data_IF_421721767731
#
_entry.id   IF_421721767731
#
_cell.length_a   1.000
_cell.length_b   1.000
_cell.length_c   1.000
_cell.angle_alpha   90.00
_cell.angle_beta   90.00
_cell.angle_gamma   90.00
#
_symmetry.space_group_name_H-M   'P 1'
#
loop_
_entity.id
_entity.type
_entity.pdbx_description
1 polymer ?
#
# COMPACT_ATOMS: atom_id res chain seq x y z
N UNK A 1 -9.98 -26.88 -17.87
CA UNK A 1 -9.71 -26.51 -16.54
C UNK A 1 -9.00 -25.42 -17.07
N UNK A 2 -9.65 -24.02 -16.56
CA UNK A 2 -9.11 -22.66 -16.24
C UNK A 2 -8.39 -22.91 -14.98
N UNK A 3 -6.60 -22.79 -15.49
CA UNK A 3 -5.53 -22.72 -14.16
C UNK A 3 -5.76 -21.16 -14.23
N UNK A 4 -6.52 -20.30 -13.52
CA UNK A 4 -7.22 -18.95 -13.31
C UNK A 4 -5.86 -18.47 -12.61
N UNK A 5 -4.82 -17.95 -13.18
CA UNK A 5 -3.07 -17.52 -12.83
C UNK A 5 -4.08 -16.74 -11.27
N UNK A 6 -2.87 -16.85 -10.37
CA UNK A 6 -3.33 -15.69 -9.52
C UNK A 6 -2.79 -14.63 -9.64
N UNK A 7 -3.88 -13.82 -8.70
CA UNK A 7 -3.54 -12.08 -8.64
C UNK A 7 -2.35 -11.98 -8.10
N UNK A 8 -1.45 -11.09 -8.84
CA UNK A 8 0.25 -10.94 -8.04
C UNK A 8 -0.39 -9.30 -7.33
N UNK A 9 0.07 -9.33 -6.09
CA UNK A 9 -0.07 -7.91 -5.17
C UNK A 9 1.31 -7.59 -4.74
N UNK A 10 1.94 -6.69 -4.59
CA UNK A 10 2.67 -5.51 -4.36
C UNK A 10 2.13 -4.78 -3.19
N UNK A 11 2.03 -5.52 -2.00
CA UNK A 11 2.32 -4.19 -1.06
C UNK A 11 3.51 -3.51 -0.69
N UNK A 12 3.07 -2.05 -0.69
CA UNK A 12 3.86 -1.35 0.22
C UNK A 12 3.38 -0.37 1.22
N UNK A 13 4.44 -1.13 2.90
CA UNK A 13 3.89 -0.46 3.82
C UNK A 13 5.40 -0.06 4.90
N UNK A 14 4.72 0.58 5.61
CA UNK A 14 6.22 0.90 7.00
C UNK A 14 5.25 0.30 7.87
N UNK A 15 4.06 -0.10 7.80
CA UNK A 15 3.06 -0.06 9.21
C UNK A 15 3.34 -1.98 9.76
N UNK A 16 4.22 -2.78 9.90
CA UNK A 16 3.89 -3.94 9.84
C UNK A 16 4.62 -4.51 11.47
N UNK A 17 4.22 -5.58 12.03
CA UNK A 17 4.84 -5.94 13.15
C UNK A 17 6.70 -6.18 12.60
N UNK A 18 7.95 -6.31 13.39
CA UNK A 18 7.12 -5.74 14.78
C UNK A 18 7.32 -5.16 15.39
N UNK A 19 7.14 -3.72 14.73
CA UNK A 19 6.42 -2.73 15.13
C UNK A 19 4.82 -2.59 16.32
N UNK A 20 4.62 -2.19 16.46
CA UNK A 20 3.48 -2.55 17.65
C UNK A 20 2.67 -1.33 17.45
N UNK A 21 1.42 -1.43 16.85
CA UNK A 21 -0.02 -0.83 16.55
C UNK A 21 -1.03 -1.28 15.88
N UNK A 22 -2.15 -0.55 15.96
CA UNK A 22 -3.29 -0.67 14.99
C UNK A 22 -3.33 -0.90 13.75
N UNK A 23 -2.56 -0.13 13.19
CA UNK A 23 -1.88 -0.16 11.31
C UNK A 23 -1.44 -1.33 11.36
N UNK A 24 0.10 -1.79 11.64
CA UNK A 24 0.74 -2.89 12.08
C UNK A 24 -0.31 -4.32 12.15
N UNK A 25 -0.80 -4.12 12.86
CA UNK A 25 -1.72 -5.14 12.79
C UNK A 25 -2.67 -5.68 11.42
N UNK A 26 -3.19 -4.24 11.32
CA UNK A 26 -4.15 -4.01 9.96
C UNK A 26 -3.17 -4.78 8.84
N UNK A 27 -2.40 -3.80 8.30
CA UNK A 27 -1.54 -4.59 7.21
C UNK A 27 -1.14 -5.71 7.37
N UNK A 28 -0.61 -6.53 8.37
CA UNK A 28 -0.40 -7.96 8.85
C UNK A 28 -1.30 -8.97 7.71
N UNK A 29 -2.57 -8.24 8.84
CA UNK A 29 -4.08 -9.26 8.60
C UNK A 29 -4.21 -8.88 6.98
N UNK A 30 -4.25 -8.12 6.79
CA UNK A 30 -4.63 -7.71 5.51
C UNK A 30 -3.61 -8.65 4.12
N UNK A 31 -2.19 -8.67 4.64
CA UNK A 31 -1.53 -9.48 3.93
C UNK A 31 -1.62 -11.22 4.28
N UNK A 32 -1.93 -11.30 5.31
CA UNK A 32 -2.52 -12.71 5.04
C UNK A 32 -3.38 -12.97 4.75
N UNK A 33 -5.09 -12.03 4.78
CA UNK A 33 -6.06 -12.54 3.70
C UNK A 33 -5.88 -12.46 2.35
N UNK A 34 -5.20 -11.65 1.69
CA UNK A 34 -4.75 -11.35 0.59
C UNK A 34 -4.07 -12.65 0.08
N UNK A 35 -3.24 -13.52 0.90
CA UNK A 35 -2.04 -14.17 0.37
C UNK A 35 -3.42 -15.57 0.47
N UNK A 36 -4.68 -15.78 0.86
CA UNK A 36 -5.24 -16.93 0.54
C UNK A 36 -5.89 -17.44 -0.60
N UNK A 37 -5.69 -15.89 -1.52
CA UNK A 37 -6.39 -16.00 -2.70
C UNK A 37 -5.58 -15.34 -4.06
N UNK A 38 -4.43 -15.14 -3.12
CA UNK A 38 -3.38 -14.18 -4.57
C UNK A 38 -2.09 -14.12 -4.09
N UNK A 39 -1.00 -14.16 -5.22
CA UNK A 39 0.18 -14.05 -4.78
C UNK A 39 0.65 -13.01 -4.12
N UNK A 40 1.11 -12.68 -2.55
CA UNK A 40 1.54 -11.67 -2.10
C UNK A 40 2.72 -11.69 -1.76
N UNK A 41 3.77 -10.21 -2.25
CA UNK A 41 4.74 -9.65 -1.84
C UNK A 41 4.60 -8.49 -1.05
N UNK A 42 5.45 -7.95 -0.04
CA UNK A 42 5.34 -7.01 0.63
C UNK A 42 6.92 -6.13 0.91
N UNK A 43 7.01 -4.77 0.58
CA UNK A 43 7.73 -4.84 1.32
C UNK A 43 7.85 -3.86 2.16
N UNK A 44 8.48 -4.45 3.60
CA UNK A 44 8.07 -3.78 4.76
C UNK A 44 9.46 -2.96 5.33
N UNK A 45 9.29 -2.74 6.74
CA UNK A 45 10.11 -1.97 7.63
C UNK A 45 10.42 -3.72 7.98
N UNK A 46 12.61 -2.69 8.43
CA UNK A 46 13.32 -3.71 8.91
C UNK A 46 12.69 -4.97 9.96
N UNK A 47 12.61 -6.11 10.32
CA UNK A 47 12.08 -7.14 11.12
C UNK A 47 11.16 -7.40 10.67
N UNK A 48 10.40 -7.18 9.59
CA UNK A 48 8.70 -8.02 9.49
C UNK A 48 9.08 -9.08 8.66
N UNK A 49 10.44 -9.31 8.04
CA UNK A 49 10.62 -10.51 7.27
C UNK A 49 10.03 -11.87 8.22
N UNK A 50 10.60 -11.67 9.77
CA UNK A 50 11.08 -13.02 10.70
C UNK A 50 9.55 -13.11 11.35
N UNK A 51 8.02 -12.24 11.02
CA UNK A 51 6.85 -12.64 11.51
C UNK A 51 5.91 -12.09 10.55
N UNK A 52 6.77 -12.35 9.28
CA UNK A 52 5.22 -12.50 8.06
C UNK A 52 4.52 -13.36 8.21
N UNK A 53 2.89 -13.30 7.69
CA UNK A 53 2.09 -14.60 7.01
C UNK A 53 2.91 -15.82 6.18
N UNK A 54 2.66 -16.87 7.00
CA UNK A 54 2.73 -17.93 5.80
C UNK A 54 2.57 -17.74 4.21
N UNK A 55 3.52 -17.80 3.28
CA UNK A 55 3.09 -17.94 2.33
C UNK A 55 3.57 -16.40 1.43
N UNK A 56 3.51 -15.43 2.14
CA UNK A 56 4.25 -14.14 2.07
C UNK A 56 5.51 -13.54 2.03
N UNK A 57 6.43 -13.08 1.01
CA UNK A 57 7.76 -12.85 0.84
C UNK A 57 7.92 -11.52 1.21
N UNK A 58 8.78 -11.57 2.01
CA UNK A 58 8.67 -9.75 2.44
C UNK A 58 10.41 -9.66 2.51
N UNK A 59 10.56 -8.20 1.55
CA UNK A 59 11.71 -7.66 1.31
C UNK A 59 11.45 -6.34 2.54
N UNK A 60 13.01 -6.40 3.49
CA UNK A 60 12.77 -5.34 3.97
C UNK A 60 13.98 -4.11 3.76
N UNK A 61 12.76 -2.62 4.06
CA UNK A 61 13.16 -1.34 3.89
C UNK A 61 13.80 -0.86 5.06
N UNK A 62 14.81 -0.03 4.96
CA UNK A 62 15.53 0.83 6.25
C UNK A 62 14.70 1.04 7.16
N UNK A 63 14.06 0.86 8.47
CA UNK A 63 12.64 2.07 8.87
C UNK A 63 13.34 3.14 9.25
N UNK A 64 14.02 3.50 9.65
CA UNK A 64 14.34 5.02 10.14
C UNK A 64 16.02 5.50 9.47
N UNK A 65 16.29 7.04 9.10
CA UNK A 65 14.91 8.02 9.56
C UNK A 65 13.87 7.95 8.15
N UNK A 66 12.78 8.58 8.01
CA UNK A 66 11.73 8.58 7.35
C UNK A 66 11.69 8.54 5.62
N UNK A 67 12.74 9.25 5.34
CA UNK A 67 13.16 9.46 3.75
C UNK A 67 14.05 8.53 3.71
N UNK A 68 15.01 7.90 4.31
CA UNK A 68 15.85 6.62 4.04
C UNK A 68 14.75 5.51 3.59
N UNK A 69 13.43 5.59 4.74
CA UNK A 69 12.70 4.08 4.51
C UNK A 69 12.08 4.70 2.73
N UNK A 70 11.48 5.63 2.86
CA UNK A 70 10.82 5.94 1.25
C UNK A 70 11.50 5.88 0.36
N UNK A 71 13.30 6.15 0.46
CA UNK A 71 14.27 5.97 -1.14
C UNK A 71 14.13 4.50 -1.37
N UNK A 72 14.74 3.59 0.31
CA UNK A 72 14.65 2.48 -0.08
C UNK A 72 13.77 1.71 -0.51
N UNK A 73 12.42 1.71 0.26
CA UNK A 73 11.39 1.09 -0.10
C UNK A 73 10.80 1.91 -1.68
N UNK A 74 11.43 2.83 -2.33
CA UNK A 74 10.45 2.88 -3.52
C UNK A 74 11.83 1.95 -4.36
N UNK A 75 12.91 2.11 -3.98
CA UNK A 75 14.32 1.10 -4.87
C UNK A 75 13.46 -0.20 -4.74
N UNK A 76 13.38 -0.66 -3.92
CA UNK A 76 13.30 -2.44 -3.54
C UNK A 76 11.37 -2.48 -4.62
N UNK A 77 10.72 -1.84 -3.92
CA UNK A 77 9.67 -1.63 -4.67
C UNK A 77 9.18 -2.02 -6.58
N UNK A 78 9.99 -0.83 -6.85
CA UNK A 78 10.67 -0.67 -8.09
C UNK A 78 11.30 -1.92 -8.93
N UNK A 79 12.37 -2.77 -7.88
CA UNK A 79 13.25 -3.49 -8.26
C UNK A 79 11.74 -4.82 -8.57
N UNK A 80 11.11 -5.09 -7.61
CA UNK A 80 10.26 -6.41 -7.25
C UNK A 80 9.28 -6.00 -8.65
N UNK A 81 8.71 -4.55 -8.50
CA UNK A 81 7.64 -4.35 -9.84
C UNK A 81 8.71 -4.62 -11.13
N UNK A 82 9.76 -4.74 -11.73
CA UNK A 82 9.80 -4.96 -12.80
C UNK A 82 10.70 -6.46 -13.24
N UNK A 83 10.72 -6.92 -11.91
CA UNK A 83 11.15 -8.72 -11.80
C UNK A 83 10.01 -9.23 -12.18
N UNK A 84 9.17 -9.29 -10.64
CA UNK A 84 7.88 -9.83 -10.59
C UNK A 84 6.89 -9.64 -11.56
N UNK A 85 6.42 -8.52 -11.77
CA UNK A 85 5.63 -8.01 -12.96
C UNK A 85 4.36 -8.00 -12.15
N UNK A 86 3.99 -7.82 -10.61
CA UNK A 86 2.34 -7.96 -10.22
C UNK A 86 1.52 -7.02 -10.94
N UNK A 87 0.00 -7.63 -10.63
CA UNK A 87 -0.93 -6.87 -11.15
C UNK A 87 -1.46 -5.94 -10.40
N UNK A 88 -1.02 -5.72 -9.01
CA UNK A 88 -1.16 -4.91 -8.04
C UNK A 88 0.00 -4.14 -7.43
N UNK A 89 -0.56 -2.90 -7.13
CA UNK A 89 0.82 -2.51 -5.93
C UNK A 89 -0.01 -1.85 -5.49
N UNK A 90 -0.05 -2.66 -4.16
CA UNK A 90 -0.83 -1.74 -2.63
C UNK A 90 0.00 -0.73 -1.96
N UNK A 91 -0.47 0.49 -1.50
CA UNK A 91 -0.01 1.01 -0.80
C UNK A 91 -0.98 0.87 0.70
N UNK A 92 -0.24 0.31 1.60
CA UNK A 92 -1.06 -0.12 3.09
C UNK A 92 -1.00 1.09 3.82
N UNK A 93 -0.92 2.56 3.31
CA UNK A 93 -1.46 4.03 3.74
C UNK A 93 -0.80 4.63 3.08
N UNK A 94 -1.35 6.17 3.04
CA UNK A 94 -1.28 7.20 2.33
C UNK A 94 -0.02 7.82 2.01
N UNK A 95 0.93 7.23 3.36
CA UNK A 95 2.14 7.51 2.99
C UNK A 95 2.92 6.86 1.87
N UNK A 96 2.78 5.49 1.71
CA UNK A 96 3.19 4.68 0.89
C UNK A 96 2.81 5.10 -0.72
N UNK A 97 1.62 5.89 -0.95
CA UNK A 97 1.40 6.14 -2.32
C UNK A 97 2.15 6.31 -3.02
N UNK A 98 2.96 7.69 -2.72
CA UNK A 98 3.38 8.04 -4.43
C UNK A 98 4.93 6.85 -4.53
N UNK A 99 5.50 5.85 -3.72
CA UNK A 99 6.30 4.63 -4.05
C UNK A 99 5.11 3.70 -4.57
N UNK A 100 4.08 3.27 -4.44
CA UNK A 100 3.14 2.20 -5.20
C UNK A 100 2.53 2.80 -6.50
N UNK A 101 2.74 4.25 -6.67
CA UNK A 101 2.42 4.75 -7.95
C UNK A 101 3.75 4.94 -9.02
N UNK A 102 4.91 5.21 -8.11
CA UNK A 102 6.30 4.81 -9.16
C UNK A 102 6.19 3.57 -9.42
N UNK A 103 6.06 2.11 -8.81
CA UNK A 103 6.39 0.99 -8.92
C UNK A 103 5.41 0.27 -10.38
N UNK A 104 4.08 0.71 -9.87
CA UNK A 104 2.75 0.29 -10.66
C UNK A 104 3.11 1.13 -12.22
N UNK A 105 3.16 2.51 -12.47
CA UNK A 105 3.38 2.88 -13.80
C UNK A 105 4.47 2.29 -14.31
N UNK A 106 5.55 1.78 -13.77
CA UNK A 106 6.87 1.01 -14.40
C UNK A 106 6.59 -0.30 -15.46
N UNK A 107 5.32 -1.14 -14.67
CA UNK A 107 4.86 -2.83 -14.69
C UNK A 107 3.74 -2.24 -15.24
N UNK A 108 2.76 -1.48 -15.57
CA UNK A 108 1.53 -1.51 -15.99
C UNK A 108 0.68 -1.82 -15.16
N UNK A 109 0.71 -2.09 -14.00
CA UNK A 109 -0.16 -2.53 -12.87
C UNK A 109 -1.00 -1.31 -12.36
N UNK A 110 -2.00 -1.76 -11.71
CA UNK A 110 -3.28 -1.37 -11.34
C UNK A 110 -2.38 -0.58 -9.82
N UNK A 111 -2.67 0.55 -9.18
CA UNK A 111 -2.43 0.82 -8.16
C UNK A 111 -3.99 1.32 -7.13
N UNK A 112 -3.51 0.57 -5.70
CA UNK A 112 -4.60 0.48 -4.79
C UNK A 112 -3.73 1.49 -3.65
N UNK A 113 -4.27 2.33 -2.60
CA UNK A 113 -4.17 2.84 -1.56
C UNK A 113 -5.12 2.98 -0.21
N UNK A 114 -4.76 1.90 0.49
CA UNK A 114 -5.35 2.02 2.03
C UNK A 114 -5.58 3.17 2.56
N UNK A 115 -6.49 4.31 2.79
CA UNK A 115 -6.11 4.95 2.84
C UNK A 115 -7.04 5.21 4.62
N UNK A 116 -6.59 5.95 5.45
CA UNK A 116 -6.59 6.04 6.77
C UNK A 116 -7.13 7.85 6.53
N UNK A 117 -8.17 7.74 8.07
CA UNK A 117 -8.72 9.83 7.92
C UNK A 117 -7.97 10.74 8.16
N UNK A 118 -6.21 10.31 8.50
CA UNK A 118 -5.17 11.07 8.71
C UNK A 118 -4.59 11.39 7.38
N UNK A 119 -4.68 10.56 6.76
CA UNK A 119 -3.89 10.33 5.50
C UNK A 119 -3.98 11.45 4.50
N UNK A 120 -4.88 12.11 4.44
CA UNK A 120 -6.08 13.19 3.75
C UNK A 120 -6.49 14.32 4.43
N UNK A 121 -6.08 14.63 6.01
CA UNK A 121 -6.39 15.50 6.61
C UNK A 121 -5.20 16.45 6.75
N UNK A 122 -4.18 16.21 6.12
CA UNK A 122 -3.26 16.93 6.14
C UNK A 122 -2.99 18.00 5.29
N UNK A 123 -2.94 19.03 6.46
CA UNK A 123 -2.58 20.72 5.43
C UNK A 123 -1.90 20.90 4.99
N UNK A 124 -0.36 20.08 5.01
CA UNK A 124 0.57 20.73 4.75
C UNK A 124 1.04 21.15 3.16
N UNK A 125 1.30 21.92 2.27
CA UNK A 125 1.66 21.86 1.06
C UNK A 125 2.32 21.21 0.30
N UNK A 126 3.82 20.34 0.88
CA UNK A 126 4.44 19.74 0.37
C UNK A 126 3.50 17.95 0.16
N UNK A 127 3.25 17.98 1.30
CA UNK A 127 2.16 16.87 1.49
C UNK A 127 0.91 16.80 0.76
N UNK A 128 0.36 17.70 -0.05
CA UNK A 128 -0.98 18.03 -0.88
C UNK A 128 -0.31 17.66 -2.30
N UNK A 129 1.06 18.46 -2.39
CA UNK A 129 1.83 18.30 -4.06
C UNK A 129 1.90 17.02 -3.98
N UNK A 130 2.57 16.28 -3.41
CA UNK A 130 3.25 14.74 -3.38
C UNK A 130 2.02 13.29 -3.29
N UNK A 131 1.68 13.68 -1.84
CA UNK A 131 1.03 12.77 -1.48
C UNK A 131 -1.06 12.39 -1.50
N UNK A 132 -1.21 13.46 -1.87
CA UNK A 132 -2.48 14.02 -2.30
C UNK A 132 -2.91 13.20 -3.92
N UNK A 133 -1.78 14.13 -4.69
CA UNK A 133 -1.81 13.66 -6.07
C UNK A 133 -1.50 12.07 -6.74
N UNK A 134 -0.73 11.79 -5.65
CA UNK A 134 -0.89 10.29 -5.65
C UNK A 134 -1.85 9.42 -5.35
N UNK A 135 -2.86 9.98 -4.40
CA UNK A 135 -4.11 9.15 -3.85
C UNK A 135 -4.96 9.26 -4.46
N UNK A 136 -5.17 10.83 -5.31
CA UNK A 136 -5.99 11.35 -6.37
C UNK A 136 -6.05 9.53 -7.79
N UNK A 137 -4.71 10.04 -7.89
CA UNK A 137 -4.43 9.38 -9.17
C UNK A 137 -4.48 7.62 -8.92
N UNK A 138 -5.10 7.05 -8.07
CA UNK A 138 -5.24 5.61 -8.11
C UNK A 138 -6.13 5.21 -8.61
N UNK A 139 -5.49 4.21 -9.21
CA UNK A 139 -6.77 3.46 -9.52
C UNK A 139 -8.23 2.86 -8.36
N UNK A 140 -8.01 2.35 -7.82
CA UNK A 140 -8.34 2.30 -6.24
C UNK A 140 -8.23 2.78 -5.08
N UNK A 141 -8.65 3.26 -4.39
CA UNK A 141 -9.09 3.90 -3.01
C UNK A 141 -9.45 2.85 -1.60
N UNK A 142 -9.00 1.96 -0.88
CA UNK A 142 -9.95 1.53 0.24
C UNK A 142 -9.84 2.63 1.67
N UNK A 143 -10.85 3.11 1.89
CA UNK A 143 -11.14 3.69 3.09
C UNK A 143 -11.51 2.75 3.93
N UNK A 144 -11.13 2.80 5.67
CA UNK A 144 -11.51 2.60 7.02
C UNK A 144 -12.65 3.02 7.09
N UNK A 145 -13.05 3.53 6.62
CA UNK A 145 -14.39 4.13 6.86
C UNK A 145 -15.24 5.00 6.14
N UNK A 146 -16.27 5.31 6.30
CA UNK A 146 -17.41 6.23 5.90
C UNK A 146 -17.03 7.76 6.16
N UNK A 147 -16.42 8.19 7.27
CA UNK A 147 -15.82 9.47 7.10
C UNK A 147 -14.50 9.64 6.56
N UNK A 148 -13.74 8.44 6.76
CA UNK A 148 -12.82 8.47 5.33
C UNK A 148 -13.14 8.68 4.18
N UNK A 149 -13.75 8.26 3.78
CA UNK A 149 -14.25 8.00 2.11
C UNK A 149 -14.95 9.10 2.08
N UNK A 150 -15.60 10.07 2.57
CA UNK A 150 -16.22 11.38 2.60
C UNK A 150 -14.69 12.53 2.47
N UNK A 151 -13.87 11.94 3.46
CA UNK A 151 -12.62 13.46 3.62
C UNK A 151 -12.20 13.02 1.77
N UNK A 152 -11.96 11.56 1.38
CA UNK A 152 -11.36 11.43 -0.17
C UNK A 152 -11.99 12.00 -1.32
N UNK A 153 -13.57 12.42 -0.94
CA UNK A 153 -14.16 13.09 -1.88
C UNK A 153 -13.69 14.32 -1.93
N UNK A 154 -14.01 14.93 -0.72
CA UNK A 154 -13.55 16.55 -0.33
C UNK A 154 -12.29 16.98 -1.05
N UNK A 155 -11.12 15.45 -0.93
CA UNK A 155 -9.90 15.96 -1.89
C UNK A 155 -9.96 15.27 -3.33
N UNK A 156 -11.02 15.54 -3.72
CA UNK A 156 -10.88 15.10 -4.92
C UNK A 156 -10.86 13.58 -5.76
N UNK A 157 -10.98 12.98 -5.18
CA UNK A 157 -11.00 11.45 -5.35
C UNK A 157 -12.28 11.00 -5.77
N UNK A 158 -12.57 10.20 -7.42
CA UNK A 158 -13.40 9.95 -7.90
C UNK A 158 -14.35 9.05 -6.76
N UNK A 159 -15.27 9.44 -7.02
CA UNK A 159 -16.06 8.30 -5.80
C UNK A 159 -16.36 6.79 -6.56
N UNK A 160 -16.57 6.94 -7.70
CA UNK A 160 -16.33 5.63 -8.20
C UNK A 160 -15.32 4.79 -7.94
N UNK A 161 -14.27 5.15 -7.91
CA UNK A 161 -12.72 4.28 -7.39
C UNK A 161 -12.93 4.76 -5.89
N UNK A 162 -13.15 5.03 -5.22
CA UNK A 162 -13.36 4.66 -3.64
C UNK A 162 -14.75 3.09 -3.18
N UNK A 163 -13.78 2.53 -2.38
CA UNK A 163 -14.36 1.39 -1.95
C UNK A 163 -14.55 1.15 -0.09
N UNK A 164 -15.24 0.71 0.47
CA UNK A 164 -15.38 0.84 1.93
C UNK A 164 -15.04 -0.47 2.64
N UNK A 165 -14.17 -0.77 3.31
CA UNK A 165 -13.27 -1.77 4.11
C UNK A 165 -13.17 -1.54 5.51
N UNK A 166 -14.20 -1.80 6.24
CA UNK A 166 -14.10 -1.55 7.23
C UNK A 166 -12.96 -2.43 8.34
N UNK A 167 -12.03 -1.97 9.10
CA UNK A 167 -10.69 -2.89 9.92
C UNK A 167 -12.05 -3.99 10.67
N UNK A 168 -11.17 -5.36 10.80
CA UNK A 168 -12.20 -6.31 11.92
C UNK A 168 -12.31 -6.17 13.36
#
# INVERSE_FOLDING_TARGET
MHDSKRLRILLVTRNLPPLVGGMERLNWHMADELSKSADVRVIGPSGSAGVAPAGVIVREARLQPLWKFLLHARALTRGEARAWKPDVVLAGSGLTAPVARSAARLCGAKTCVYVHGLDVAVGHPIYRAIWLRAIRSADLIIANSRATAELCRNVGVDPARIAIVHPG
#
